data_IF_127768810323
#
_entry.id   IF_127768810323
#
_cell.length_a   1.000
_cell.length_b   1.000
_cell.length_c   1.000
_cell.angle_alpha   90.00
_cell.angle_beta   90.00
_cell.angle_gamma   90.00
#
_symmetry.space_group_name_H-M   'P 1'
#
loop_
_entity.id
_entity.type
_entity.pdbx_description
1 polymer ?
#
# COMPACT_ATOMS: atom_id res chain seq x y z
N UNK A 1 11.16 16.15 13.45
CA UNK A 1 10.38 15.35 12.31
C UNK A 1 9.51 16.76 12.10
N UNK A 2 9.59 16.54 10.86
CA UNK A 2 8.71 17.59 9.38
C UNK A 2 7.25 17.20 9.84
N UNK A 3 6.45 16.14 10.24
CA UNK A 3 4.99 15.87 10.02
C UNK A 3 5.10 15.28 11.52
N UNK A 4 3.50 15.22 12.36
CA UNK A 4 3.65 14.87 13.49
C UNK A 4 2.41 13.17 13.54
N UNK A 5 2.35 13.20 12.06
CA UNK A 5 1.88 11.82 11.18
C UNK A 5 2.39 11.08 10.19
N UNK A 6 2.87 10.25 10.32
CA UNK A 6 3.35 9.41 9.31
C UNK A 6 2.42 8.07 8.93
N UNK A 7 1.92 8.28 7.48
CA UNK A 7 0.57 7.24 7.10
C UNK A 7 1.35 6.51 5.86
N UNK A 8 1.19 5.44 6.06
CA UNK A 8 2.27 4.38 5.09
C UNK A 8 1.09 3.60 4.80
N UNK A 9 1.01 3.01 3.26
CA UNK A 9 0.84 2.09 2.73
C UNK A 9 1.40 0.47 3.60
N UNK A 10 0.78 -0.26 2.86
CA UNK A 10 1.81 -1.88 3.17
C UNK A 10 2.37 -2.22 2.53
N UNK A 11 1.52 -2.63 0.84
CA UNK A 11 1.78 -3.58 0.02
C UNK A 11 3.03 -2.55 -1.05
N UNK A 12 4.09 -3.23 -1.36
CA UNK A 12 5.15 -2.23 -2.24
C UNK A 12 5.87 -1.34 -1.54
N UNK A 13 5.36 -0.39 -0.15
CA UNK A 13 5.56 0.54 0.26
C UNK A 13 6.26 0.44 1.88
N UNK A 14 5.71 -0.88 2.03
CA UNK A 14 6.58 -1.21 3.38
C UNK A 14 7.17 -2.04 3.79
N UNK A 15 6.36 -2.83 2.55
CA UNK A 15 7.12 -4.38 2.01
C UNK A 15 6.96 -4.66 1.16
N UNK A 16 8.17 -5.79 0.18
CA UNK A 16 8.26 -6.00 -1.63
C UNK A 16 7.50 -6.79 -1.13
N UNK A 17 6.19 -6.59 -1.53
CA UNK A 17 4.57 -7.80 -1.78
C UNK A 17 4.20 -8.30 -3.11
N UNK A 18 3.93 -7.25 -4.16
CA UNK A 18 3.83 -7.10 -5.19
C UNK A 18 3.98 -8.48 -5.94
N UNK A 19 5.95 -8.17 -6.28
CA UNK A 19 6.50 -9.07 -6.66
C UNK A 19 6.77 -10.39 -6.27
N UNK A 20 6.29 -10.46 -4.90
CA UNK A 20 7.09 -11.59 -4.24
C UNK A 20 5.90 -12.93 -3.52
N UNK A 21 4.55 -12.04 -3.35
CA UNK A 21 3.03 -12.35 -2.92
C UNK A 21 2.09 -12.62 -3.55
N UNK A 22 1.99 -11.55 -3.99
CA UNK A 22 0.81 -11.37 -4.82
C UNK A 22 0.64 -11.71 -6.43
N UNK A 23 1.50 -11.11 -6.62
CA UNK A 23 1.47 -11.52 -8.03
C UNK A 23 1.76 -13.31 -8.44
N UNK A 24 2.25 -14.05 -7.62
CA UNK A 24 2.80 -15.36 -7.61
C UNK A 24 1.63 -16.09 -7.26
N UNK A 25 0.89 -15.35 -6.54
CA UNK A 25 -0.24 -16.01 -5.72
C UNK A 25 -1.67 -15.71 -7.39
N UNK A 26 -1.67 -14.71 -7.51
CA UNK A 26 -2.80 -14.20 -8.57
C UNK A 26 -2.61 -15.61 -9.46
N UNK A 27 -1.01 -16.09 -9.95
CA UNK A 27 -0.77 -16.70 -11.46
C UNK A 27 -1.08 -18.14 -10.85
N UNK A 28 -1.17 -18.47 -9.40
CA UNK A 28 -1.89 -19.82 -9.16
C UNK A 28 -3.32 -19.60 -9.27
N UNK A 29 -4.25 -18.46 -8.93
CA UNK A 29 -5.61 -18.65 -9.64
C UNK A 29 -6.07 -18.82 -10.86
N UNK A 30 -5.00 -18.23 -11.46
CA UNK A 30 -5.07 -18.03 -13.31
C UNK A 30 -4.83 -19.34 -13.57
N UNK A 31 -3.89 -20.20 -13.09
CA UNK A 31 -3.48 -21.86 -14.02
C UNK A 31 -5.38 -22.44 -13.37
N UNK A 32 -6.17 -22.26 -12.34
CA UNK A 32 -7.46 -22.75 -12.13
C UNK A 32 -8.27 -21.94 -13.06
N UNK A 33 -8.54 -20.90 -13.00
CA UNK A 33 -9.20 -20.18 -13.89
C UNK A 33 -9.56 -19.87 -15.10
N UNK A 34 -8.02 -19.65 -15.68
CA UNK A 34 -8.28 -19.11 -16.98
C UNK A 34 -6.93 -19.85 -17.58
N UNK A 35 -6.81 -21.46 -17.66
CA UNK A 35 -5.89 -22.32 -17.84
C UNK A 35 -5.12 -21.70 -19.27
N UNK A 36 -4.12 -21.55 -19.32
CA UNK A 36 -3.28 -21.23 -20.68
C UNK A 36 -2.87 -19.60 -20.57
N UNK A 37 -3.78 -19.07 -19.81
CA UNK A 37 -3.70 -17.26 -19.78
C UNK A 37 -2.08 -17.09 -18.89
N UNK A 38 -1.65 -16.07 -18.99
CA UNK A 38 -0.71 -15.48 -18.21
C UNK A 38 -0.67 -13.81 -18.26
N UNK A 39 0.25 -13.50 -17.62
CA UNK A 39 -0.13 -12.19 -17.45
C UNK A 39 1.54 -11.34 -16.71
N UNK A 40 2.76 -10.47 -17.53
CA UNK A 40 4.12 -10.02 -16.77
C UNK A 40 3.45 -9.35 -15.62
N UNK A 41 4.83 -9.38 -15.00
CA UNK A 41 4.79 -8.98 -13.75
C UNK A 41 4.68 -7.30 -14.23
N UNK A 42 4.71 -6.49 -14.75
CA UNK A 42 4.72 -5.31 -15.22
C UNK A 42 3.28 -5.69 -15.52
N UNK A 43 2.85 -5.98 -16.11
CA UNK A 43 1.34 -5.60 -16.59
C UNK A 43 0.52 -5.87 -15.21
N UNK A 44 0.67 -6.91 -14.56
CA UNK A 44 0.10 -7.11 -13.07
C UNK A 44 0.18 -5.82 -12.35
N UNK A 45 1.42 -4.99 -12.11
CA UNK A 45 1.36 -3.38 -11.38
C UNK A 45 1.03 -2.30 -12.34
N UNK A 46 0.56 -2.38 -13.87
CA UNK A 46 -0.43 -1.60 -14.34
C UNK A 46 -1.75 -2.00 -13.91
N UNK A 47 -2.15 -3.06 -14.27
CA UNK A 47 -3.35 -3.04 -13.95
C UNK A 47 -4.01 -2.65 -12.50
N UNK A 48 -3.21 -3.12 -11.40
CA UNK A 48 -3.15 -2.69 -10.08
C UNK A 48 -3.38 -0.93 -9.76
N UNK A 49 -2.43 -0.28 -10.21
CA UNK A 49 -2.16 0.80 -10.46
C UNK A 49 -3.50 1.57 -10.67
N UNK A 50 -4.04 1.11 -12.10
CA UNK A 50 -4.89 1.76 -12.78
C UNK A 50 -5.63 1.18 -14.01
N UNK A 51 -6.81 0.26 -13.80
CA UNK A 51 -8.13 0.38 -12.69
C UNK A 51 -8.10 0.18 -11.68
N UNK A 52 -6.81 -0.61 -11.22
CA UNK A 52 -7.12 -1.96 -9.61
C UNK A 52 -7.39 -3.04 -9.89
N UNK A 53 -7.02 -3.80 -8.82
CA UNK A 53 -7.26 -5.43 -9.27
C UNK A 53 -8.74 -5.53 -9.59
N UNK A 54 -9.63 -5.25 -8.93
CA UNK A 54 -11.06 -5.81 -8.92
C UNK A 54 -11.61 -5.36 -10.02
N UNK A 55 -11.58 -4.31 -10.64
CA UNK A 55 -11.72 -3.72 -12.14
C UNK A 55 -11.12 -4.45 -13.23
N UNK A 56 -9.86 -4.94 -12.88
CA UNK A 56 -8.97 -5.64 -13.91
C UNK A 56 -9.85 -7.32 -13.80
N UNK A 57 -9.95 -8.06 -12.71
CA UNK A 57 -10.56 -8.92 -12.80
C UNK A 57 -12.02 -9.09 -13.34
N UNK A 58 -12.85 -8.21 -12.74
CA UNK A 58 -14.21 -8.43 -13.34
C UNK A 58 -14.59 -7.74 -14.83
N UNK A 59 -13.79 -6.28 -15.12
CA UNK A 59 -13.84 -5.79 -16.62
C UNK A 59 -13.21 -6.42 -17.84
N UNK A 60 -11.75 -6.95 -17.57
CA UNK A 60 -11.13 -7.23 -18.38
C UNK A 60 -10.78 -9.07 -18.64
N UNK A 61 -10.70 -9.49 -17.53
CA UNK A 61 -10.78 -10.67 -17.06
C UNK A 61 -12.18 -11.59 -17.14
N UNK A 62 -13.25 -10.93 -16.80
CA UNK A 62 -14.62 -11.14 -16.91
C UNK A 62 -14.93 -12.36 -16.04
N UNK A 63 -14.13 -11.92 -14.44
CA UNK A 63 -14.53 -12.95 -13.68
C UNK A 63 -15.82 -12.86 -12.92
N UNK A 64 -16.82 -14.26 -12.34
CA UNK A 64 -17.53 -14.05 -11.67
C UNK A 64 -17.65 -13.61 -10.23
N UNK A 65 -18.40 -13.36 -9.03
CA UNK A 65 -18.42 -13.46 -8.01
C UNK A 65 -18.00 -14.66 -7.36
N UNK A 66 -18.11 -16.08 -7.88
CA UNK A 66 -17.73 -17.31 -7.42
C UNK A 66 -16.05 -17.31 -7.91
N UNK A 67 -15.84 -16.70 -9.24
CA UNK A 67 -14.36 -16.92 -8.87
C UNK A 67 -13.33 -16.13 -8.45
N UNK A 68 -13.64 -14.95 -8.43
CA UNK A 68 -13.24 -13.45 -7.29
C UNK A 68 -13.33 -14.42 -5.76
N UNK A 69 -14.01 -15.48 -5.08
CA UNK A 69 -13.83 -16.09 -3.94
C UNK A 69 -12.93 -17.06 -4.25
N UNK A 70 -13.03 -17.80 -5.57
CA UNK A 70 -11.73 -18.79 -5.47
C UNK A 70 -10.04 -18.48 -5.71
N UNK A 71 -10.03 -16.67 -6.44
CA UNK A 71 -9.10 -16.02 -6.36
C UNK A 71 -8.61 -15.72 -4.85
N UNK A 72 -9.64 -15.35 -4.03
CA UNK A 72 -9.02 -14.62 -2.69
C UNK A 72 -8.73 -15.81 -1.86
N UNK A 73 -9.49 -16.96 -2.07
CA UNK A 73 -8.95 -18.20 -1.30
C UNK A 73 -7.46 -19.21 -1.63
N UNK A 74 -7.16 -18.78 -3.40
CA UNK A 74 -5.81 -19.39 -3.97
C UNK A 74 -4.76 -18.13 -3.15
N UNK A 75 -5.27 -16.78 -3.21
CA UNK A 75 -4.90 -16.23 -2.42
C UNK A 75 -4.27 -16.45 -0.83
N UNK A 76 -5.15 -16.29 -0.54
CA UNK A 76 -5.27 -16.86 1.29
C UNK A 76 -4.56 -17.56 1.46
N UNK A 77 -3.98 -18.66 0.99
CA UNK A 77 -3.46 -20.22 0.72
C UNK A 77 -2.14 -20.14 0.70
N UNK A 78 -1.87 -19.55 -0.21
CA UNK A 78 -0.37 -18.57 -0.69
C UNK A 78 0.51 -18.21 0.38
N UNK A 79 -0.72 -16.78 0.82
CA UNK A 79 0.15 -15.66 2.18
C UNK A 79 0.41 -16.78 3.23
N UNK A 80 -0.41 -17.78 3.35
CA UNK A 80 -0.15 -18.65 4.50
C UNK A 80 1.08 -19.26 4.86
N UNK A 81 1.80 -19.38 3.91
CA UNK A 81 3.16 -19.75 3.91
C UNK A 81 4.66 -18.76 3.83
N UNK A 82 4.09 -17.93 2.80
CA UNK A 82 4.70 -16.92 2.57
C UNK A 82 4.90 -15.49 3.01
N UNK A 83 5.79 -14.80 3.79
CA UNK A 83 5.43 -13.25 4.12
C UNK A 83 6.26 -12.65 3.36
N UNK A 84 6.22 -11.07 3.19
CA UNK A 84 6.80 -10.02 2.58
C UNK A 84 8.10 -9.74 3.28
N UNK A 85 9.37 -9.33 2.38
CA UNK A 85 10.12 -8.36 3.16
C UNK A 85 10.32 -7.02 3.67
N UNK A 86 10.30 -6.35 4.29
CA UNK A 86 10.48 -5.20 4.42
C UNK A 86 11.50 -4.61 3.92
N UNK A 87 11.04 -3.25 2.97
CA UNK A 87 12.44 -3.06 2.37
C UNK A 87 12.87 -1.95 3.82
N UNK A 88 14.67 -1.99 3.07
CA UNK A 88 15.63 -1.45 4.09
C UNK A 88 15.78 -0.34 4.21
N UNK A 89 15.46 0.03 5.68
CA UNK A 89 15.25 1.73 6.04
C UNK A 89 13.95 2.23 6.59
N UNK A 90 12.91 0.95 5.97
CA UNK A 90 11.04 1.70 6.93
C UNK A 90 11.19 1.37 8.37
N UNK A 91 12.26 0.35 8.98
CA UNK A 91 12.19 0.21 10.52
C UNK A 91 12.63 1.51 11.01
N UNK A 92 14.31 2.04 10.42
CA UNK A 92 14.49 3.13 11.49
C UNK A 92 13.42 4.28 11.28
N UNK A 93 12.92 4.45 10.08
CA UNK A 93 12.37 5.74 10.03
C UNK A 93 10.83 5.29 11.17
N UNK A 94 10.10 4.25 10.96
CA UNK A 94 9.15 4.05 12.12
C UNK A 94 9.72 4.44 13.51
N UNK A 95 10.80 3.64 13.70
CA UNK A 95 11.27 3.72 15.08
C UNK A 95 11.68 5.47 15.48
N UNK A 96 12.44 6.35 14.48
CA UNK A 96 12.55 7.31 15.29
C UNK A 96 11.37 8.08 14.68
N UNK A 97 10.13 7.75 14.05
CA UNK A 97 8.69 8.79 13.57
C UNK A 97 8.41 8.57 15.65
N UNK A 98 8.28 7.08 15.65
CA UNK A 98 8.03 7.09 17.53
C UNK A 98 8.75 7.59 18.53
N UNK A 99 9.87 7.88 18.12
CA UNK A 99 10.76 8.17 19.17
C UNK A 99 10.63 9.17 19.51
N UNK A 100 10.17 10.26 18.06
CA UNK A 100 10.31 11.75 18.67
C UNK A 100 8.70 12.40 19.08
N UNK A 101 8.24 11.43 19.25
CA UNK A 101 6.86 11.47 19.98
C UNK A 101 5.36 11.43 19.13
N UNK A 102 6.01 11.25 17.60
CA UNK A 102 5.34 11.00 16.43
C UNK A 102 4.54 9.71 16.23
N UNK A 103 3.47 9.91 15.38
CA UNK A 103 2.24 9.13 15.29
C UNK A 103 2.76 8.26 14.24
N UNK A 104 2.27 6.82 13.71
CA UNK A 104 2.73 6.03 12.54
C UNK A 104 1.08 5.46 12.54
N UNK A 105 0.63 5.85 11.65
CA UNK A 105 -0.73 4.99 11.39
C UNK A 105 -0.05 4.17 9.40
N UNK A 106 -1.48 3.33 9.50
CA UNK A 106 -1.13 2.57 8.17
C UNK A 106 -2.55 2.61 8.02
N UNK A 107 -2.50 2.72 6.16
CA UNK A 107 -4.21 2.20 5.14
C UNK A 107 -3.72 1.75 3.96
N UNK A 108 -4.02 0.58 4.23
CA UNK A 108 -3.71 -0.63 2.77
C UNK A 108 -5.25 -1.44 2.53
N UNK A 109 -4.99 -2.08 1.37
CA UNK A 109 -5.73 -2.74 1.18
C UNK A 109 -5.86 -4.30 1.11
N UNK A 110 -4.27 -4.61 2.26
CA UNK A 110 -4.02 -5.68 3.00
C UNK A 110 -4.80 -5.93 3.97
N UNK A 111 -5.41 -7.21 4.28
CA UNK A 111 -5.80 -7.85 5.39
C UNK A 111 -5.19 -7.27 6.72
N UNK A 112 -5.33 -6.82 7.61
CA UNK A 112 -5.06 -6.30 8.78
C UNK A 112 -4.01 -7.67 9.45
N UNK A 113 -4.49 -8.81 9.54
CA UNK A 113 -3.76 -10.32 9.86
C UNK A 113 -2.59 -9.89 9.29
N UNK A 114 -2.53 -9.92 7.82
CA UNK A 114 -1.31 -9.77 6.42
C UNK A 114 -0.36 -8.79 7.46
N UNK A 115 -0.93 -7.67 7.50
CA UNK A 115 -0.27 -6.42 8.00
C UNK A 115 0.56 -6.95 9.17
N UNK A 116 -0.35 -7.24 10.19
CA UNK A 116 0.56 -7.44 11.82
C UNK A 116 1.57 -8.35 11.47
N UNK A 117 1.72 -9.88 10.76
CA UNK A 117 2.22 -10.71 10.81
C UNK A 117 3.80 -10.54 9.94
N UNK A 118 3.45 -9.24 9.15
CA UNK A 118 4.47 -8.58 8.10
C UNK A 118 4.88 -8.53 9.19
N UNK A 119 4.83 -6.96 9.79
CA UNK A 119 5.20 -6.17 10.92
C UNK A 119 6.05 -6.98 11.77
N UNK A 120 5.30 -8.22 12.18
CA UNK A 120 5.99 -8.97 13.46
C UNK A 120 7.71 -9.84 12.98
N UNK A 121 7.36 -10.45 11.60
CA UNK A 121 8.13 -11.09 11.07
C UNK A 121 9.23 -10.09 10.74
N UNK A 122 9.13 -8.81 10.01
CA UNK A 122 10.09 -8.12 9.68
C UNK A 122 10.62 -7.19 11.10
N UNK A 123 10.05 -7.54 12.65
CA UNK A 123 10.16 -6.48 13.70
C UNK A 123 10.23 -5.14 13.59
N UNK A 124 9.18 -5.18 12.62
CA UNK A 124 8.72 -3.62 13.11
C UNK A 124 7.95 -3.30 14.00
N UNK A 125 8.51 -2.01 14.81
CA UNK A 125 7.26 -1.15 15.29
C UNK A 125 5.94 -1.19 14.85
N UNK A 126 4.48 -1.99 15.91
CA UNK A 126 3.16 -1.64 15.11
C UNK A 126 2.46 -0.31 15.19
N UNK A 127 2.21 -0.31 13.99
CA UNK A 127 1.25 1.04 13.81
C UNK A 127 0.15 1.34 14.82
N UNK A 128 -0.01 2.48 15.20
CA UNK A 128 -1.01 3.34 16.27
C UNK A 128 -2.30 2.75 15.91
N UNK A 129 -2.90 2.66 14.93
CA UNK A 129 -3.89 3.01 13.69
C UNK A 129 -3.85 2.24 12.44
N UNK A 130 -4.17 0.93 12.39
CA UNK A 130 -4.35 0.39 10.72
C UNK A 130 -5.94 0.19 10.40
N UNK A 131 -6.12 0.56 9.47
CA UNK A 131 -7.23 0.63 8.30
C UNK A 131 -6.63 -0.36 6.72
N UNK A 132 -7.19 -1.95 7.36
CA UNK A 132 -7.06 -2.84 6.15
C UNK A 132 -8.36 -2.78 5.29
N UNK A 133 -8.42 -4.27 4.87
CA UNK A 133 -8.99 -4.60 3.71
C UNK A 133 -10.50 -4.86 4.72
N UNK A 134 -10.40 -5.21 6.22
CA UNK A 134 -11.80 -5.54 7.07
C UNK A 134 -12.78 -4.47 6.89
N UNK A 135 -12.09 -2.82 6.80
CA UNK A 135 -12.99 -1.78 6.30
C UNK A 135 -14.27 -2.14 5.50
N UNK A 136 -15.35 -1.57 5.87
CA UNK A 136 -16.08 -1.59 4.32
C UNK A 136 -15.97 -0.90 3.44
N UNK A 137 -16.20 -1.50 2.29
CA UNK A 137 -15.57 -0.82 0.77
C UNK A 137 -15.88 0.75 0.55
N UNK A 138 -16.56 1.11 1.16
CA UNK A 138 -16.89 2.46 0.91
C UNK A 138 -16.09 3.82 2.17
N UNK A 139 -15.04 2.95 2.58
CA UNK A 139 -14.69 3.38 3.53
C UNK A 139 -12.79 2.84 3.33
N UNK A 140 -12.82 2.13 1.73
CA UNK A 140 -11.39 2.01 2.11
C UNK A 140 -10.80 3.06 1.05
N UNK A 141 -9.31 2.98 0.52
CA UNK A 141 -9.19 4.09 -0.28
C UNK A 141 -9.59 3.58 -1.76
N UNK A 142 -10.04 4.46 -2.63
CA UNK A 142 -9.82 5.71 -2.15
C UNK A 142 -10.64 7.14 -1.28
N UNK A 143 -11.51 6.65 -0.39
CA UNK A 143 -12.35 7.09 0.67
C UNK A 143 -11.32 7.72 1.52
N UNK A 144 -11.80 8.82 2.19
CA UNK A 144 -11.22 9.80 3.02
C UNK A 144 -11.25 9.54 4.52
N UNK A 145 -12.37 8.33 4.88
CA UNK A 145 -12.31 7.86 6.05
C UNK A 145 -11.80 7.81 6.86
N UNK A 146 -10.21 6.84 6.36
CA UNK A 146 -9.36 6.68 7.13
C UNK A 146 -8.38 7.66 7.73
N UNK A 147 -8.40 8.78 6.74
CA UNK A 147 -7.44 10.15 7.18
C UNK A 147 -8.65 10.95 8.19
N UNK A 148 -9.63 10.93 8.17
CA UNK A 148 -11.03 11.26 8.76
C UNK A 148 -11.18 11.25 10.25
N UNK A 149 -11.18 9.54 10.41
CA UNK A 149 -10.38 8.89 11.97
C UNK A 149 -9.40 9.16 12.79
N UNK A 150 -8.20 9.08 11.75
CA UNK A 150 -6.99 9.98 12.13
C UNK A 150 -7.01 10.74 12.95
N UNK A 151 -7.28 12.35 11.76
CA UNK A 151 -7.40 13.60 11.99
C UNK A 151 -8.36 13.56 13.42
N UNK A 152 -9.57 13.11 13.66
CA UNK A 152 -10.40 13.19 14.44
C UNK A 152 -9.67 12.31 15.93
N UNK A 153 -9.16 11.60 15.95
CA UNK A 153 -8.29 10.75 16.85
C UNK A 153 -6.88 11.70 17.60
N UNK A 154 -6.52 12.43 16.55
CA UNK A 154 -5.25 12.91 17.38
C UNK A 154 -5.33 14.36 17.27
N UNK A 155 -6.68 15.26 16.78
CA UNK A 155 -6.78 16.71 16.83
C UNK A 155 -5.90 17.34 15.43
N UNK A 156 -5.36 16.16 14.35
CA UNK A 156 -4.34 17.00 13.79
C UNK A 156 -5.29 17.62 12.15
N UNK A 157 -4.17 18.63 11.98
CA UNK A 157 -4.59 18.81 10.86
C UNK A 157 -4.32 18.70 9.23
N UNK A 158 -4.95 18.58 7.97
CA UNK A 158 -4.24 17.92 6.69
C UNK A 158 -2.58 17.92 6.97
N UNK A 159 -2.26 19.48 7.19
CA UNK A 159 -0.51 19.78 7.15
C UNK A 159 -0.02 18.88 8.18
N UNK A 160 -0.49 18.33 9.05
CA UNK A 160 0.17 17.96 10.06
C UNK A 160 1.25 16.65 9.72
N UNK A 161 -0.21 15.97 8.97
CA UNK A 161 0.05 14.85 8.42
C UNK A 161 0.81 14.57 6.99
N UNK A 162 1.06 13.29 6.48
CA UNK A 162 1.89 12.71 5.09
C UNK A 162 1.75 11.45 4.85
N UNK A 163 1.05 11.53 3.57
CA UNK A 163 1.03 9.94 3.40
C UNK A 163 2.10 9.47 2.22
N UNK A 164 2.69 8.13 2.22
CA UNK A 164 3.55 7.27 1.45
C UNK A 164 2.61 6.41 1.22
N UNK A 165 2.49 6.20 -0.16
CA UNK A 165 1.95 5.18 -1.03
C UNK A 165 2.54 5.27 -2.41
N UNK A 166 2.25 3.84 -2.95
CA UNK A 166 3.11 3.48 -4.46
C UNK A 166 1.74 3.36 -5.42
N UNK A 167 0.56 3.97 -5.40
CA UNK A 167 -0.31 3.94 -5.56
C UNK A 167 -1.96 4.79 -5.98
N UNK A 168 -2.48 5.19 -7.43
CA UNK A 168 -3.06 6.04 -7.49
C UNK A 168 -4.70 6.12 -6.42
N UNK A 169 -5.25 4.78 -5.92
CA UNK A 169 -5.75 5.06 -5.01
C UNK A 169 -5.72 6.00 -3.30
N UNK A 170 -4.31 5.45 -2.90
CA UNK A 170 -3.70 6.26 -2.25
C UNK A 170 -3.63 8.12 -2.91
N UNK A 171 -3.06 7.87 -3.48
CA UNK A 171 -3.01 9.66 -3.95
C UNK A 171 -4.32 10.12 -4.07
N UNK A 172 -5.42 9.49 -4.82
CA UNK A 172 -6.79 10.38 -4.81
C UNK A 172 -6.98 10.85 -3.82
N UNK A 173 -7.09 9.60 -2.67
CA UNK A 173 -7.44 9.83 -0.72
C UNK A 173 -6.54 11.17 -0.62
N UNK A 174 -5.22 11.09 -0.56
CA UNK A 174 -4.58 12.28 0.10
C UNK A 174 -4.99 13.69 -0.59
N UNK A 175 -5.08 13.29 -1.98
CA UNK A 175 -5.59 15.10 -2.92
C UNK A 175 -6.91 15.72 -2.30
N UNK A 176 -8.45 14.53 -2.01
CA UNK A 176 -9.62 14.42 -1.39
C UNK A 176 -9.50 15.38 -0.51
N UNK A 177 -8.42 15.12 0.49
CA UNK A 177 -7.92 15.37 2.11
C UNK A 177 -7.43 16.41 2.05
N UNK A 178 -6.35 16.39 1.56
CA UNK A 178 -5.41 18.07 1.17
C UNK A 178 -4.11 17.37 2.04
N UNK A 179 -3.99 16.52 2.24
CA UNK A 179 -2.99 15.60 2.97
C UNK A 179 -1.57 15.27 1.73
N UNK A 180 -0.23 16.33 2.26
CA UNK A 180 0.93 16.29 1.40
C UNK A 180 1.20 14.68 1.12
N UNK A 181 1.12 14.06 0.19
CA UNK A 181 1.76 13.00 -0.65
C UNK A 181 2.88 12.96 -1.09
N UNK A 182 3.71 11.56 -0.77
CA UNK A 182 4.95 11.01 -1.01
C UNK A 182 4.28 9.96 -2.34
N UNK A 183 4.47 9.96 -3.61
CA UNK A 183 4.87 9.17 -4.21
C UNK A 183 6.13 7.50 -4.10
N UNK A 184 5.92 6.43 -3.31
CA UNK A 184 6.88 5.58 -2.96
C UNK A 184 7.07 4.82 -4.40
N UNK A 185 8.25 4.87 -5.23
CA UNK A 185 8.60 4.73 -6.37
C UNK A 185 9.85 3.90 -6.76
N UNK A 186 9.65 2.67 -5.55
CA UNK A 186 11.41 2.02 -5.31
C UNK A 186 10.87 0.68 -5.58
N UNK A 187 9.60 0.23 -5.59
CA UNK A 187 8.84 -1.39 -5.74
C UNK A 187 8.75 -1.46 -7.21
N UNK A 188 8.62 -0.53 -8.11
CA UNK A 188 8.94 -0.69 -9.43
C UNK A 188 9.56 0.09 -10.19
N UNK A 189 9.57 0.21 -11.82
CA UNK A 189 10.39 1.20 -12.44
C UNK A 189 9.27 1.14 -13.78
N UNK A 190 8.01 1.05 -13.98
CA UNK A 190 7.23 0.92 -15.19
C UNK A 190 6.97 2.67 -15.00
N UNK A 191 7.31 2.87 -16.55
CA UNK A 191 7.37 4.13 -17.40
C UNK A 191 5.78 5.03 -16.50
N UNK A 192 5.07 4.25 -16.90
CA UNK A 192 3.60 5.02 -16.70
C UNK A 192 3.42 4.96 -15.09
N UNK A 193 3.28 4.05 -14.47
CA UNK A 193 3.31 4.41 -13.16
C UNK A 193 4.03 5.69 -12.52
N UNK A 194 5.68 5.76 -12.90
CA UNK A 194 6.45 6.97 -12.46
C UNK A 194 6.28 7.99 -13.04
N UNK A 195 5.74 8.16 -14.25
CA UNK A 195 5.49 9.34 -14.77
C UNK A 195 4.61 9.79 -14.20
N UNK A 196 3.38 9.04 -14.16
CA UNK A 196 2.01 9.55 -13.17
C UNK A 196 2.63 9.84 -11.92
N UNK A 197 3.08 9.30 -11.01
CA UNK A 197 3.92 9.51 -9.72
C UNK A 197 4.39 10.44 -9.54
N UNK A 198 5.51 10.92 -10.35
CA UNK A 198 6.47 11.88 -10.29
C UNK A 198 5.58 12.95 -10.93
N UNK A 199 4.48 13.34 -11.52
CA UNK A 199 3.95 14.65 -11.73
C UNK A 199 3.03 15.09 -11.17
N UNK A 200 2.46 14.09 -10.56
CA UNK A 200 1.54 14.53 -9.62
C UNK A 200 1.50 14.24 -7.93
N UNK A 201 2.63 13.68 -8.07
CA UNK A 201 2.70 13.49 -5.92
C UNK A 201 3.23 14.74 -5.80
N UNK A 202 3.48 15.48 -4.53
CA UNK A 202 4.21 17.07 -4.02
C UNK A 202 5.82 16.51 -3.77
N UNK A 203 5.96 14.98 -3.15
CA UNK A 203 7.56 14.06 -3.50
C UNK A 203 7.50 12.91 -3.87
N UNK A 204 8.10 12.28 -4.79
CA UNK A 204 8.27 11.14 -5.13
C UNK A 204 9.86 11.13 -4.91
N UNK A 205 10.30 9.33 -4.57
CA UNK A 205 11.33 9.29 -4.11
C UNK A 205 11.28 7.62 -4.55
N UNK A 206 12.36 7.14 -5.15
CA UNK A 206 13.03 5.95 -6.06
C UNK A 206 13.72 4.72 -5.02
N UNK A 207 14.05 5.71 -3.89
CA UNK A 207 14.79 4.97 -2.68
C UNK A 207 14.11 5.18 -1.54
N UNK A 208 14.24 3.76 -0.37
CA UNK A 208 13.51 4.66 0.82
C UNK A 208 14.39 5.27 1.50
N UNK A 209 16.13 5.31 1.49
CA UNK A 209 16.97 5.86 2.14
C UNK A 209 16.22 7.53 2.05
N UNK A 210 15.92 8.13 1.03
CA UNK A 210 15.27 9.55 0.19
C UNK A 210 14.58 10.17 1.27
N UNK A 211 13.30 8.99 1.95
CA UNK A 211 12.34 9.23 2.84
C UNK A 211 12.87 9.70 4.22
N UNK A 212 14.01 9.55 4.82
CA UNK A 212 14.86 9.65 6.07
C UNK A 212 14.55 10.59 6.23
N UNK A 213 15.79 11.71 5.39
CA UNK A 213 16.23 12.98 5.70
C UNK A 213 14.79 13.61 5.14
N UNK A 214 14.06 13.67 4.28
CA UNK A 214 12.82 14.29 3.79
C UNK A 214 11.85 14.86 5.33
N UNK A 215 11.67 13.33 5.96
CA UNK A 215 11.23 13.50 7.36
C UNK A 215 11.65 13.96 8.41
N UNK A 216 13.17 14.03 8.80
CA UNK A 216 13.50 14.01 10.38
C UNK A 216 14.22 15.40 9.82
N UNK A 217 15.39 15.61 8.64
CA UNK A 217 16.40 16.49 8.74
C UNK A 217 15.59 18.27 8.42
N UNK A 218 15.71 19.30 9.49
CA UNK A 218 15.14 20.82 9.13
C UNK A 218 16.12 21.21 8.17
#
# INVERSE_FOLDING_TARGET
MNYKCLILDHDDTVVNSTATIHYPAFLEALKLLRPGMTISLDDYFRENFDPGFVPYCVEKLGMTDEELEIEVKCWRDYVSGHTAKAYDGIREIIERQKAEGGIVCLISHSYDFNIKRDYEVNNLPMPDMIFGWECPPEQRKPSTYALEQISGRYSLKPEEMVIVDDLKPGYDMARAYHVPFVGAGWSNNIPEIRNFMKKNSDFYFTKVEELYPFLFDS
#
